data_IF_844243744315
#
_entry.id   IF_844243744315
#
_cell.length_a   1.000
_cell.length_b   1.000
_cell.length_c   1.000
_cell.angle_alpha   90.00
_cell.angle_beta   90.00
_cell.angle_gamma   90.00
#
_symmetry.space_group_name_H-M   'P 1'
#
loop_
_entity.id
_entity.type
_entity.pdbx_description
1 polymer ?
#
# COMPACT_ATOMS: atom_id res chain seq x y z
N UNK A 1 -1.78 11.23 -2.28
CA UNK A 1 -1.16 10.67 -1.31
C UNK A 1 -0.17 9.12 -1.39
N UNK A 2 -0.16 8.75 -2.43
CA UNK A 2 0.09 7.49 -2.63
C UNK A 2 1.70 7.24 -1.92
N UNK A 3 2.44 8.40 -2.55
CA UNK A 3 3.83 8.92 -1.75
C UNK A 3 4.06 8.70 -0.67
N UNK A 4 2.74 8.81 0.29
CA UNK A 4 3.07 9.17 1.99
C UNK A 4 2.68 7.63 2.33
N UNK A 5 2.00 6.93 1.33
CA UNK A 5 1.73 5.66 2.07
C UNK A 5 3.16 4.46 1.71
N UNK A 6 3.60 5.03 0.34
CA UNK A 6 4.64 4.14 0.47
C UNK A 6 6.29 4.09 1.65
N UNK A 7 6.05 5.87 2.14
CA UNK A 7 7.20 6.04 3.29
C UNK A 7 7.05 5.38 4.22
N UNK A 8 5.59 5.02 4.88
CA UNK A 8 5.15 4.59 5.96
C UNK A 8 5.02 2.96 5.68
N UNK A 9 4.84 2.31 4.82
CA UNK A 9 5.64 1.08 4.58
C UNK A 9 6.85 0.45 4.85
N UNK A 10 7.78 1.79 4.17
CA UNK A 10 9.56 1.63 4.07
C UNK A 10 10.18 1.84 5.22
N UNK A 11 9.28 2.80 6.17
CA UNK A 11 9.51 2.87 7.59
C UNK A 11 9.32 1.79 8.84
N UNK A 12 7.87 1.21 8.48
CA UNK A 12 7.49 0.26 9.27
C UNK A 12 8.55 -0.96 8.77
N UNK A 13 9.14 -1.59 7.71
CA UNK A 13 9.50 -2.56 7.39
C UNK A 13 10.88 -2.37 7.97
N UNK A 14 11.75 -1.11 8.15
CA UNK A 14 13.21 -0.61 8.85
C UNK A 14 13.02 -1.21 10.07
N UNK A 15 11.90 -0.51 10.72
CA UNK A 15 11.30 -0.68 12.18
C UNK A 15 11.53 -2.04 12.48
N UNK A 16 11.06 -2.84 11.66
CA UNK A 16 10.99 -4.25 12.18
C UNK A 16 12.07 -5.22 12.12
N UNK A 17 12.78 -4.39 10.81
CA UNK A 17 13.96 -5.22 10.97
C UNK A 17 14.91 -5.31 11.51
N UNK A 18 14.65 -3.30 12.59
CA UNK A 18 15.97 -2.83 13.76
C UNK A 18 15.18 -3.90 15.08
N UNK A 19 14.46 -4.56 14.94
CA UNK A 19 13.68 -5.18 15.94
C UNK A 19 14.20 -6.59 16.19
N UNK A 20 15.01 -7.09 14.74
CA UNK A 20 15.62 -8.27 14.52
C UNK A 20 14.96 -8.71 14.18
N UNK A 21 13.63 -8.97 13.50
CA UNK A 21 12.48 -10.13 12.70
C UNK A 21 13.72 -10.49 11.92
N UNK A 22 12.70 -11.82 10.95
CA UNK A 22 13.50 -12.04 9.46
C UNK A 22 12.96 -11.23 9.30
N UNK A 23 13.71 -10.74 7.66
CA UNK A 23 13.27 -10.31 6.93
C UNK A 23 11.91 -10.50 6.15
N UNK A 24 11.48 -11.68 6.17
CA UNK A 24 10.69 -12.35 5.36
C UNK A 24 9.42 -11.90 6.20
N UNK A 25 9.27 -12.74 7.12
CA UNK A 25 8.41 -12.02 8.47
C UNK A 25 8.12 -10.26 8.21
N UNK A 26 8.59 -9.62 8.42
CA UNK A 26 9.12 -8.14 8.72
C UNK A 26 8.24 -7.46 7.38
N UNK A 27 8.64 -8.12 6.31
CA UNK A 27 8.02 -7.17 5.07
C UNK A 27 6.42 -7.80 4.85
N UNK A 28 6.07 -8.92 5.35
CA UNK A 28 4.48 -9.29 5.36
C UNK A 28 4.32 -8.16 6.66
N UNK A 29 4.82 -8.57 8.04
CA UNK A 29 3.97 -7.58 8.78
C UNK A 29 4.38 -6.46 8.50
N UNK A 30 4.81 -5.88 7.84
CA UNK A 30 5.32 -4.36 7.15
C UNK A 30 3.90 -3.65 6.58
N UNK A 31 3.64 -5.17 5.20
CA UNK A 31 2.65 -4.79 4.39
C UNK A 31 1.44 -4.75 4.93
N UNK A 32 1.10 -6.15 6.25
CA UNK A 32 -0.32 -6.11 6.41
C UNK A 32 -0.71 -4.92 7.46
N UNK A 33 -0.20 -4.27 8.12
CA UNK A 33 0.37 -3.47 9.04
C UNK A 33 -0.58 -1.99 8.35
N UNK A 34 0.69 -1.85 7.17
CA UNK A 34 0.37 -0.01 7.06
C UNK A 34 -0.40 -0.40 6.04
N UNK A 35 -0.89 -1.66 5.55
CA UNK A 35 -2.04 -1.56 4.09
C UNK A 35 -3.70 -1.39 5.08
N UNK A 36 -3.86 -1.57 6.24
CA UNK A 36 -4.67 -1.04 6.88
C UNK A 36 -4.68 0.53 6.74
N UNK A 37 -3.64 0.88 7.73
CA UNK A 37 -3.14 2.63 8.12
C UNK A 37 -3.91 3.01 6.31
N UNK A 38 -3.33 2.44 5.05
CA UNK A 38 -3.35 3.31 3.98
C UNK A 38 -5.01 3.20 3.50
N UNK A 39 -5.34 2.19 3.84
CA UNK A 39 -6.92 1.79 3.78
C UNK A 39 -7.59 2.84 4.22
N UNK A 40 -7.79 3.25 5.86
CA UNK A 40 -8.78 4.01 6.61
C UNK A 40 -8.24 5.77 6.26
N UNK A 41 -6.22 5.82 5.74
CA UNK A 41 -6.56 7.07 5.35
C UNK A 41 -7.37 7.68 4.01
N UNK A 42 -7.46 6.60 3.03
CA UNK A 42 -8.47 6.73 1.30
C UNK A 42 -9.39 6.72 1.88
N UNK A 43 -9.96 6.24 2.96
CA UNK A 43 -11.29 6.53 3.21
C UNK A 43 -11.65 7.61 3.69
N UNK A 44 -10.86 8.11 4.90
CA UNK A 44 -11.08 9.46 5.52
C UNK A 44 -11.07 10.30 4.81
N UNK A 45 -10.05 10.34 3.70
CA UNK A 45 -9.96 11.22 2.38
C UNK A 45 -11.07 11.73 1.60
N UNK A 46 -11.63 10.51 1.06
CA UNK A 46 -12.84 10.07 0.28
C UNK A 46 -14.53 10.71 1.12
N UNK A 47 -14.55 10.77 2.42
CA UNK A 47 -15.23 11.18 3.47
C UNK A 47 -15.00 12.78 2.78
N UNK A 48 -14.25 13.02 3.63
CA UNK A 48 -13.94 14.49 3.05
C UNK A 48 -14.24 14.99 1.93
N UNK A 49 -14.09 14.47 0.77
CA UNK A 49 -14.13 14.45 -0.19
C UNK A 49 -15.64 15.02 -0.57
N UNK A 50 -16.36 14.18 -0.13
CA UNK A 50 -17.91 13.96 -0.05
C UNK A 50 -18.39 15.24 0.49
N UNK A 51 -17.89 15.58 1.89
CA UNK A 51 -18.25 16.81 2.66
C UNK A 51 -17.81 18.32 1.62
N UNK A 52 -16.79 18.33 1.12
CA UNK A 52 -16.29 19.19 0.03
C UNK A 52 -17.13 19.21 -1.06
N UNK A 53 -17.46 18.43 -1.23
CA UNK A 53 -18.68 18.25 -2.64
C UNK A 53 -20.01 18.93 -2.27
N UNK A 54 -20.45 18.28 -0.42
CA UNK A 54 -21.59 18.86 -0.66
C UNK A 54 -21.64 20.16 0.09
N UNK A 55 -20.73 21.19 0.77
CA UNK A 55 -20.68 22.19 1.62
C UNK A 55 -19.64 23.53 0.06
N UNK A 56 -19.20 22.29 -0.78
CA UNK A 56 -18.12 23.36 -1.61
C UNK A 56 -18.48 24.76 -2.42
N UNK A 57 -18.06 25.46 -2.84
CA UNK A 57 -19.07 26.16 -4.21
C UNK A 57 -17.38 26.43 -5.20
N UNK A 58 -18.00 26.68 -6.51
CA UNK A 58 -17.56 27.06 -7.57
C UNK A 58 -15.87 25.53 -7.84
N UNK A 59 -14.61 26.45 -7.71
CA UNK A 59 -13.05 25.61 -7.53
C UNK A 59 -13.13 24.38 -6.58
N UNK A 60 -13.90 24.86 -5.60
CA UNK A 60 -13.76 23.34 -4.49
C UNK A 60 -14.42 22.13 -5.15
N UNK A 61 -15.82 22.38 -5.62
CA UNK A 61 -16.54 20.84 -6.09
C UNK A 61 -15.75 20.67 -7.11
N UNK A 62 -15.24 21.17 -7.96
CA UNK A 62 -14.38 20.35 -9.59
C UNK A 62 -13.05 19.57 -8.44
N UNK A 63 -12.63 20.28 -7.46
CA UNK A 63 -11.51 19.62 -6.84
C UNK A 63 -11.98 18.37 -6.37
N UNK A 64 -12.92 18.58 -5.52
CA UNK A 64 -13.50 17.66 -4.60
C UNK A 64 -13.81 16.33 -5.47
N UNK A 65 -14.24 16.53 -7.05
CA UNK A 65 -14.72 15.46 -7.64
C UNK A 65 -13.46 14.96 -8.60
N UNK A 66 -12.72 15.49 -8.65
CA UNK A 66 -11.22 15.06 -9.35
C UNK A 66 -10.65 13.98 -8.45
N UNK A 67 -10.77 14.44 -6.99
CA UNK A 67 -9.96 13.48 -5.88
C UNK A 67 -10.70 12.11 -5.50
N UNK A 68 -11.88 12.32 -5.81
CA UNK A 68 -12.89 11.09 -5.44
C UNK A 68 -13.00 10.01 -6.61
N UNK A 69 -12.68 10.93 -8.09
CA UNK A 69 -12.68 9.70 -8.99
C UNK A 69 -11.11 8.97 -9.15
N UNK A 70 -10.37 9.98 -8.19
CA UNK A 70 -8.75 9.43 -8.32
C UNK A 70 -8.42 8.16 -6.76
N UNK A 71 -9.24 8.83 -5.92
CA UNK A 71 -9.72 7.66 -5.06
C UNK A 71 -10.35 6.23 -5.37
N UNK A 72 -11.30 6.45 -6.01
CA UNK A 72 -11.94 5.17 -6.35
C UNK A 72 -11.43 3.90 -7.67
N UNK A 73 -10.54 5.05 -8.53
CA UNK A 73 -9.87 4.68 -9.72
C UNK A 73 -8.55 3.90 -8.39
N UNK A 74 -7.79 4.01 -7.57
CA UNK A 74 -6.68 3.62 -6.82
C UNK A 74 -7.60 2.39 -6.57
N UNK A 75 -8.81 2.34 -5.19
CA UNK A 75 -9.23 1.58 -4.87
C UNK A 75 -9.01 0.21 -5.73
N UNK A 76 -10.61 0.77 -7.12
CA UNK A 76 -10.69 -0.58 -7.93
C UNK A 76 -8.99 -1.07 -8.35
N UNK A 77 -8.72 -0.64 -8.84
CA UNK A 77 -6.62 -1.22 -9.04
C UNK A 77 -6.37 -1.60 -7.96
N UNK A 78 -6.71 -1.41 -6.74
CA UNK A 78 -6.01 -1.98 -5.13
C UNK A 78 -7.01 -3.15 -5.04
N UNK A 79 -8.40 -3.26 -5.34
CA UNK A 79 -8.81 -4.73 -5.55
C UNK A 79 -8.92 -5.56 -6.48
N UNK A 80 -8.97 -4.85 -7.75
CA UNK A 80 -8.83 -5.78 -8.71
C UNK A 80 -7.74 -6.41 -9.38
N UNK A 81 -6.85 -4.94 -9.59
CA UNK A 81 -5.59 -5.20 -10.14
C UNK A 81 -4.73 -5.84 -9.21
N UNK A 82 -4.81 -5.86 -7.70
CA UNK A 82 -3.45 -6.65 -6.70
C UNK A 82 -4.35 -8.02 -7.15
N UNK A 83 -5.63 -8.86 -7.07
CA UNK A 83 -6.19 -10.14 -6.75
C UNK A 83 -5.53 -10.61 -8.17
N UNK A 84 -5.68 -9.89 -8.78
CA UNK A 84 -5.76 -10.72 -10.66
C UNK A 84 -3.56 -10.25 -10.71
N UNK A 85 -2.76 -9.69 -10.16
CA UNK A 85 -1.74 -9.83 -10.02
C UNK A 85 -1.07 -10.81 -9.56
N UNK A 86 -1.53 -10.88 -7.77
CA UNK A 86 -1.07 -11.86 -6.75
C UNK A 86 -1.53 -13.16 -7.42
N UNK A 87 -2.83 -13.41 -8.03
CA UNK A 87 -3.06 -14.78 -8.76
C UNK A 87 -2.24 -15.23 -9.73
N UNK A 88 -1.56 -13.83 -10.60
CA UNK A 88 -0.74 -14.52 -11.39
C UNK A 88 0.90 -14.67 -11.29
N UNK A 89 1.02 -13.83 -10.27
CA UNK A 89 2.40 -13.89 -9.60
C UNK A 89 2.93 -15.47 -8.90
N UNK A 90 1.71 -15.34 -8.15
CA UNK A 90 1.56 -16.80 -7.30
C UNK A 90 2.48 -18.16 -7.81
N UNK A 91 1.77 -18.71 -9.19
CA UNK A 91 2.23 -19.81 -9.50
C UNK A 91 4.00 -19.54 -10.06
N UNK A 92 4.12 -18.33 -10.06
CA UNK A 92 5.69 -17.79 -10.34
C UNK A 92 6.69 -17.42 -9.70
N UNK A 93 6.35 -17.12 -8.12
CA UNK A 93 7.27 -17.09 -6.93
C UNK A 93 7.64 -17.99 -6.47
N UNK A 94 8.89 -18.61 -7.06
CA UNK A 94 9.99 -19.12 -6.73
C UNK A 94 10.99 -18.77 -5.52
N UNK A 95 11.09 -19.76 -4.73
CA UNK A 95 11.60 -19.37 -3.39
C UNK A 95 13.14 -19.31 -3.89
N UNK A 96 13.56 -19.41 -4.42
CA UNK A 96 15.14 -19.83 -4.90
C UNK A 96 15.53 -18.04 -5.42
N UNK A 97 14.62 -17.02 -5.91
CA UNK A 97 15.74 -16.10 -6.26
C UNK A 97 15.31 -14.93 -5.27
N UNK A 98 15.00 -14.97 -3.98
CA UNK A 98 15.21 -13.29 -2.77
C UNK A 98 16.31 -12.90 -3.32
N UNK A 99 17.60 -13.43 -3.55
CA UNK A 99 18.67 -12.37 -3.86
C UNK A 99 18.52 -11.17 -4.93
N UNK A 100 17.70 -11.50 -5.62
CA UNK A 100 17.61 -10.48 -6.46
C UNK A 100 16.57 -9.40 -6.68
N UNK A 101 15.81 -10.10 -5.62
CA UNK A 101 14.12 -8.85 -5.29
C UNK A 101 14.73 -8.26 -4.50
N UNK A 102 15.43 -8.51 -3.11
CA UNK A 102 15.29 -7.87 -1.88
C UNK A 102 16.85 -7.42 -1.87
N UNK A 103 18.16 -7.80 -2.51
CA UNK A 103 19.48 -7.34 -2.41
C UNK A 103 20.21 -8.50 -0.65
N UNK A 104 18.99 -9.45 -0.49
CA UNK A 104 19.99 -10.30 0.82
C UNK A 104 20.51 -11.55 0.56
N UNK A 105 21.59 -11.72 1.00
CA UNK A 105 22.16 -13.15 1.05
C UNK A 105 21.39 -13.88 1.77
N UNK A 106 21.77 -14.96 1.39
CA UNK A 106 20.67 -16.18 2.46
C UNK A 106 21.64 -16.31 3.32
N UNK A 107 21.75 -15.79 4.75
CA UNK A 107 22.16 -15.88 5.41
C UNK A 107 21.41 -16.25 6.65
N UNK A 108 21.62 -17.90 7.15
CA UNK A 108 20.96 -17.79 8.34
C UNK A 108 19.89 -19.20 8.35
N UNK A 109 19.74 -20.08 7.02
CA UNK A 109 19.21 -21.24 6.96
C UNK A 109 19.92 -22.61 7.75
N UNK A 110 19.54 -22.48 9.16
CA UNK A 110 19.90 -23.38 10.02
C UNK A 110 18.66 -23.48 10.99
#
# INVERSE_FOLDING_TARGET
MSVDANVIINERIRELLHQGNSITKSIEQGYNNAFTAIWDANITTLIAAVVLFAYGTGPIKGFSLTISIGILASMLTAILGTHGVYQWLLPKIDKKRLNFWFGIKPEGAK
#
